data_IF_323788961282
#
_entry.id   IF_323788961282
#
_cell.length_a   1.000
_cell.length_b   1.000
_cell.length_c   1.000
_cell.angle_alpha   90.00
_cell.angle_beta   90.00
_cell.angle_gamma   90.00
#
_symmetry.space_group_name_H-M   'P 1'
#
loop_
_entity.id
_entity.type
_entity.pdbx_description
1 polymer ?
#
# COMPACT_ATOMS: atom_id res chain seq x y z
N UNK A 1 11.71 7.91 12.55
CA UNK A 1 10.81 6.34 12.38
C UNK A 1 11.65 5.78 11.56
N UNK A 2 11.70 4.24 12.18
CA UNK A 2 11.79 2.85 11.07
C UNK A 2 10.78 2.48 11.11
N UNK A 3 10.77 1.69 9.89
CA UNK A 3 9.52 0.87 9.34
C UNK A 3 9.92 -0.17 9.08
N UNK A 4 9.40 -1.15 10.03
CA UNK A 4 9.54 -2.88 9.85
C UNK A 4 9.05 -3.09 8.58
N UNK A 5 9.20 -3.69 7.77
CA UNK A 5 8.76 -4.23 6.43
C UNK A 5 8.48 -5.56 5.93
N UNK A 6 7.87 -6.07 5.61
CA UNK A 6 7.84 -7.85 5.10
C UNK A 6 7.56 -7.90 3.76
N UNK A 7 7.85 -8.20 2.77
CA UNK A 7 7.87 -8.40 1.35
C UNK A 7 7.27 -9.62 0.95
N UNK A 8 6.72 -10.32 1.97
CA UNK A 8 6.31 -11.71 1.54
C UNK A 8 5.05 -11.72 0.86
N UNK A 9 4.19 -10.44 0.88
CA UNK A 9 2.53 -10.49 0.11
C UNK A 9 3.16 -10.21 -1.35
N UNK A 10 4.01 -9.25 -1.35
CA UNK A 10 4.32 -8.47 -2.63
C UNK A 10 4.65 -9.48 -3.29
N UNK A 11 5.63 -10.57 -3.19
CA UNK A 11 6.11 -11.96 -4.06
C UNK A 11 5.20 -13.09 -3.70
N UNK A 12 4.39 -13.29 -3.53
CA UNK A 12 3.06 -14.55 -3.39
C UNK A 12 4.05 -15.69 -2.13
N UNK A 13 4.73 -15.45 -1.34
CA UNK A 13 5.25 -16.50 -0.60
C UNK A 13 5.03 -16.40 0.45
N UNK A 14 4.48 -15.80 1.58
CA UNK A 14 4.13 -15.51 2.47
C UNK A 14 2.63 -15.85 3.27
N UNK A 15 2.44 -16.56 4.23
CA UNK A 15 1.58 -16.06 4.86
C UNK A 15 1.16 -15.61 5.86
N UNK A 16 -0.05 -15.80 6.60
CA UNK A 16 -0.77 -14.56 7.57
C UNK A 16 0.36 -14.71 8.59
N UNK A 17 0.12 -15.94 9.38
CA UNK A 17 0.94 -16.19 10.65
C UNK A 17 2.29 -15.69 10.21
N UNK A 18 3.20 -15.86 9.16
CA UNK A 18 4.70 -16.00 9.01
C UNK A 18 4.65 -14.47 8.83
N UNK A 19 3.93 -13.80 8.72
CA UNK A 19 3.84 -12.44 8.25
C UNK A 19 3.44 -11.66 9.46
N UNK A 20 2.88 -12.06 10.41
CA UNK A 20 2.67 -11.58 12.02
C UNK A 20 3.91 -11.60 12.63
N UNK A 21 4.06 -13.05 12.92
CA UNK A 21 5.73 -13.62 13.25
C UNK A 21 6.48 -12.23 13.18
N UNK A 22 6.78 -12.09 11.98
CA UNK A 22 8.02 -11.09 11.23
C UNK A 22 7.75 -9.84 11.70
N UNK A 23 6.79 -9.52 11.97
CA UNK A 23 6.32 -7.98 12.07
C UNK A 23 6.18 -7.59 13.82
N UNK A 24 6.07 -8.72 14.66
CA UNK A 24 6.05 -8.72 15.74
C UNK A 24 7.22 -8.87 16.21
N UNK A 25 8.25 -9.50 15.63
CA UNK A 25 9.69 -9.67 16.01
C UNK A 25 10.56 -8.10 15.58
N UNK A 26 9.84 -7.57 14.23
CA UNK A 26 10.30 -6.05 14.28
C UNK A 26 9.44 -5.58 15.40
N UNK A 27 8.59 -5.30 15.68
CA UNK A 27 8.50 -4.34 16.66
C UNK A 27 8.62 -4.12 18.00
N UNK A 28 9.30 -5.71 17.79
CA UNK A 28 10.16 -5.73 19.37
C UNK A 28 11.52 -5.32 19.43
N UNK A 29 12.19 -5.65 18.45
CA UNK A 29 13.60 -5.05 17.96
C UNK A 29 13.33 -3.65 17.54
N UNK A 30 12.39 -2.97 18.02
CA UNK A 30 11.94 -1.03 18.08
C UNK A 30 11.74 -0.26 16.52
N UNK A 31 10.42 -1.07 15.84
CA UNK A 31 10.45 -0.61 14.60
C UNK A 31 9.44 0.32 14.80
N UNK A 32 9.47 1.54 14.62
CA UNK A 32 8.03 2.23 15.00
C UNK A 32 6.80 2.54 14.60
N UNK A 33 7.04 1.79 12.90
CA UNK A 33 5.60 1.18 12.53
C UNK A 33 5.90 -0.01 11.25
N UNK A 34 4.81 -0.86 11.28
CA UNK A 34 4.86 -1.82 10.59
C UNK A 34 4.37 -2.52 9.55
N UNK A 35 4.90 -2.35 8.64
CA UNK A 35 4.57 -2.74 7.10
C UNK A 35 4.58 -3.79 6.20
N UNK A 36 3.29 -4.57 5.92
CA UNK A 36 3.43 -5.83 4.75
C UNK A 36 2.17 -5.40 3.60
N UNK A 37 3.42 -4.30 2.65
CA UNK A 37 2.65 -4.15 1.38
C UNK A 37 2.02 -5.54 0.66
N UNK A 38 1.14 -5.42 -0.36
CA UNK A 38 0.46 -6.65 -0.70
C UNK A 38 -0.34 -7.32 -0.04
N UNK A 39 -1.06 -6.81 1.32
CA UNK A 39 -1.78 -7.44 2.21
C UNK A 39 -3.37 -6.81 1.37
N UNK A 40 -3.97 -7.31 1.18
CA UNK A 40 -5.38 -6.73 0.88
C UNK A 40 -7.07 -7.08 1.16
N UNK A 41 -7.11 -7.84 2.18
CA UNK A 41 -7.79 -8.56 3.60
C UNK A 41 -7.65 -7.88 4.08
N UNK A 42 -9.20 -7.51 4.44
CA UNK A 42 -9.61 -6.44 5.56
C UNK A 42 -9.45 -7.32 7.23
N UNK A 43 -10.03 -8.88 6.53
CA UNK A 43 -9.45 -9.89 8.06
C UNK A 43 -8.56 -10.37 8.25
N UNK A 44 -7.36 -10.33 7.16
CA UNK A 44 -5.99 -10.45 7.49
C UNK A 44 -5.51 -8.91 8.04
N UNK A 45 -5.82 -7.98 7.59
CA UNK A 45 -5.39 -6.50 7.80
C UNK A 45 -5.79 -6.13 9.55
N UNK A 46 -6.66 -6.56 9.81
CA UNK A 46 -7.28 -6.30 11.42
C UNK A 46 -6.61 -7.71 12.43
N UNK A 47 -6.39 -8.41 12.14
CA UNK A 47 -5.78 -9.40 12.75
C UNK A 47 -3.81 -9.27 13.11
N UNK A 48 -3.52 -8.45 12.32
CA UNK A 48 -2.51 -7.97 11.29
C UNK A 48 -1.99 -6.84 12.55
N UNK A 49 -3.05 -5.82 12.97
CA UNK A 49 -3.23 -4.52 13.69
C UNK A 49 -3.16 -5.07 15.20
N UNK A 50 -4.22 -6.05 15.29
CA UNK A 50 -4.02 -6.59 16.42
C UNK A 50 -2.37 -7.32 17.32
N UNK A 51 -2.33 -7.64 16.52
CA UNK A 51 -0.97 -8.46 16.95
C UNK A 51 0.21 -8.04 17.24
N UNK A 52 0.01 -6.50 16.36
CA UNK A 52 1.73 -5.67 16.53
C UNK A 52 1.21 -4.74 17.68
N UNK A 53 0.22 -4.36 18.46
CA UNK A 53 -0.47 -2.97 19.11
C UNK A 53 0.51 -3.02 19.93
N UNK A 54 0.95 -1.86 20.53
CA UNK A 54 0.25 -0.61 20.36
C UNK A 54 0.86 0.01 18.96
N UNK A 55 1.81 -0.41 18.48
CA UNK A 55 1.98 -0.22 16.71
C UNK A 55 1.85 -0.01 15.84
N UNK A 56 2.17 1.22 14.96
CA UNK A 56 0.66 1.79 13.80
C UNK A 56 1.23 0.78 13.03
N UNK A 57 0.31 -0.23 12.18
CA UNK A 57 0.47 -0.54 10.63
C UNK A 57 0.15 0.19 9.51
N UNK A 58 1.12 0.28 8.49
CA UNK A 58 0.83 0.95 7.32
C UNK A 58 0.52 0.21 6.27
N UNK A 59 -0.49 0.22 5.27
CA UNK A 59 -1.07 -0.54 4.39
C UNK A 59 -1.28 0.47 3.32
N UNK A 60 -0.17 -0.36 2.22
CA UNK A 60 -0.43 0.08 0.68
C UNK A 60 -2.00 0.21 -0.03
N UNK A 61 -2.83 0.97 -0.07
CA UNK A 61 -3.83 1.25 -0.86
C UNK A 61 -3.77 0.68 -2.39
N UNK A 62 -3.91 0.00 -2.64
CA UNK A 62 -4.26 -1.10 -3.70
C UNK A 62 -5.22 -1.27 -4.45
N UNK A 63 -5.39 -0.70 -5.81
CA UNK A 63 -7.10 -0.64 -6.90
C UNK A 63 -8.01 0.19 -5.59
N UNK A 64 -9.16 0.13 -6.98
CA UNK A 64 -10.24 1.34 -6.43
C UNK A 64 -11.01 0.23 -5.46
N UNK A 65 -11.10 -1.06 -5.14
CA UNK A 65 -11.95 -1.79 -4.01
C UNK A 65 -11.42 -1.32 -2.50
N UNK A 66 -10.31 -1.32 -2.35
CA UNK A 66 -9.75 -0.54 -0.95
C UNK A 66 -9.89 0.59 -0.56
N UNK A 67 -10.75 0.92 0.57
CA UNK A 67 -11.30 2.64 1.10
C UNK A 67 -10.53 2.67 2.32
N UNK A 68 -10.41 3.81 1.94
CA UNK A 68 -9.26 4.81 3.17
C UNK A 68 -10.32 4.49 4.49
N UNK A 69 -11.56 4.56 4.42
CA UNK A 69 -12.31 4.48 5.54
C UNK A 69 -12.61 3.18 6.21
N UNK A 70 -12.67 2.12 5.20
CA UNK A 70 -12.27 0.90 5.44
C UNK A 70 -11.27 0.14 6.32
N UNK A 71 -9.91 0.89 6.25
CA UNK A 71 -8.47 1.05 6.79
C UNK A 71 -8.63 1.35 8.07
N UNK A 72 -9.38 2.62 7.99
CA UNK A 72 -9.51 3.52 9.46
C UNK A 72 -10.10 2.25 10.65
N UNK A 73 -11.06 1.90 10.24
CA UNK A 73 -12.05 1.11 10.86
C UNK A 73 -11.38 -0.61 11.34
N UNK A 74 -10.35 -0.73 10.38
CA UNK A 74 -9.58 -2.02 10.36
C UNK A 74 -8.47 -1.32 11.34
N UNK A 75 -8.50 -0.47 12.16
CA UNK A 75 -7.57 0.26 13.41
C UNK A 75 -5.91 0.44 12.49
N UNK A 76 -6.15 0.61 11.14
CA UNK A 76 -4.89 0.89 10.44
C UNK A 76 -4.67 2.46 10.30
N UNK A 77 -3.61 2.98 11.13
CA UNK A 77 -3.06 4.55 10.81
C UNK A 77 -2.15 5.26 10.27
N UNK A 78 -1.91 4.28 9.13
CA UNK A 78 -1.07 5.17 7.93
C UNK A 78 -1.00 4.03 6.67
N UNK A 79 -1.26 5.49 5.99
CA UNK A 79 -1.69 4.64 4.09
C UNK A 79 -0.78 5.12 3.43
N UNK A 80 -0.71 4.22 2.44
CA UNK A 80 0.75 4.60 1.56
C UNK A 80 0.17 4.36 0.51
N UNK A 81 0.14 5.44 -0.63
CA UNK A 81 -0.36 4.94 -2.18
C UNK A 81 0.61 4.06 -3.44
N UNK A 82 2.00 4.20 -2.98
CA UNK A 82 3.19 3.99 -3.65
C UNK A 82 3.24 4.63 -4.91
N UNK A 83 3.50 3.83 -5.90
CA UNK A 83 3.04 4.91 -7.39
C UNK A 83 2.44 4.93 -8.19
N UNK A 84 0.83 4.98 -7.48
CA UNK A 84 0.15 4.69 -8.12
C UNK A 84 -0.12 6.41 -8.93
N UNK A 85 -0.03 7.23 -7.62
CA UNK A 85 -0.53 8.68 -8.68
C UNK A 85 0.39 9.08 -9.51
N UNK A 86 1.72 9.08 -9.05
CA UNK A 86 2.76 8.77 -10.55
C UNK A 86 2.39 8.07 -12.31
N UNK A 87 2.12 6.73 -11.81
CA UNK A 87 1.65 5.98 -12.59
C UNK A 87 0.44 6.75 -13.66
N UNK A 88 -0.76 7.01 -12.56
CA UNK A 88 -1.98 8.12 -13.44
C UNK A 88 -1.60 9.01 -14.46
N UNK A 89 -0.79 10.03 -13.78
CA UNK A 89 0.01 11.27 -14.30
C UNK A 89 0.62 10.81 -15.38
N UNK A 90 1.86 10.18 -15.39
CA UNK A 90 2.24 9.22 -16.82
C UNK A 90 1.66 9.09 -17.71
N UNK A 91 0.46 7.98 -17.29
CA UNK A 91 -0.24 7.70 -18.07
C UNK A 91 -1.13 8.88 -19.18
N UNK A 92 -1.50 9.84 -18.41
CA UNK A 92 -2.34 11.20 -19.35
C UNK A 92 -1.23 11.65 -19.76
N UNK A 93 0.07 11.72 -19.36
CA UNK A 93 1.70 12.57 -20.09
C UNK A 93 1.26 11.77 -21.55
N UNK A 94 1.38 10.08 -21.42
CA UNK A 94 1.70 9.46 -22.78
C UNK A 94 0.98 9.33 -23.84
N UNK A 95 -0.42 9.28 -22.98
CA UNK A 95 -1.83 9.91 -24.06
C UNK A 95 -1.68 10.92 -24.89
N UNK A 96 -1.47 11.78 -24.22
CA UNK A 96 -0.87 13.44 -24.62
C UNK A 96 0.21 13.42 -25.73
N UNK A 97 1.09 12.74 -25.39
CA UNK A 97 2.36 12.58 -26.74
C UNK A 97 1.58 11.81 -27.41
N UNK A 98 1.14 10.96 -27.56
CA UNK A 98 0.53 9.99 -28.99
C UNK A 98 -0.64 10.69 -29.70
N UNK A 99 -1.52 11.53 -28.83
CA UNK A 99 -2.13 12.20 -29.46
C UNK A 99 -2.06 13.27 -30.83
N UNK A 100 -0.57 14.08 -29.93
CA UNK A 100 0.48 14.89 -30.80
C UNK A 100 1.36 14.29 -31.80
N UNK A 101 1.77 13.14 -31.82
CA UNK A 101 2.41 12.20 -32.68
C UNK A 101 1.59 11.68 -33.98
N UNK A 102 0.51 11.57 -33.47
CA UNK A 102 -0.21 10.34 -34.22
C UNK A 102 -1.19 11.50 -35.13
N UNK A 103 -1.76 12.60 -34.40
CA UNK A 103 -2.68 13.63 -34.87
C UNK A 103 -2.41 14.66 -35.53
N UNK A 104 -1.13 15.33 -34.76
CA UNK A 104 -0.62 16.50 -34.96
C UNK A 104 -1.34 17.67 -34.09
N UNK A 105 -1.87 17.26 -32.71
CA UNK A 105 -2.96 18.35 -32.00
C UNK A 105 -2.52 17.70 -30.84
N UNK A 106 -3.01 18.50 -29.41
CA UNK A 106 -2.45 18.42 -27.95
C UNK A 106 -4.47 18.21 -27.74
N UNK A 107 -4.31 17.23 -26.51
CA UNK A 107 -5.72 17.23 -26.01
C UNK A 107 -6.07 18.81 -25.29
N UNK A 108 -7.53 19.02 -25.07
CA UNK A 108 -8.24 19.98 -24.65
C UNK A 108 -7.20 20.11 -23.04
N UNK A 109 -7.12 21.02 -22.44
CA UNK A 109 -6.93 21.35 -20.96
C UNK A 109 -8.07 21.45 -20.46
N UNK A 110 -8.18 20.92 -19.26
CA UNK A 110 -9.25 20.94 -18.08
C UNK A 110 -8.90 22.36 -17.41
#
# INVERSE_FOLDING_TARGET
>A
MLVGRSEGYLIGRMELAATIDRLVAYADAGADCLYAPGITDLSAIRTLVSAVAPKPVNVLLIGPKMRVADLDDAGVRRVSVGGTLAAVAWAAFDRAVRLLIDEGTLPKRD
#
